data_IF_800817130562
#
_entry.id   IF_800817130562
#
_cell.length_a   1.000
_cell.length_b   1.000
_cell.length_c   1.000
_cell.angle_alpha   90.00
_cell.angle_beta   90.00
_cell.angle_gamma   90.00
#
_symmetry.space_group_name_H-M   'P 1'
#
loop_
_entity.id
_entity.type
_entity.pdbx_description
1 polymer ?
#
# COMPACT_ATOMS: atom_id res chain seq x y z
N UNK A 1 -24.90 -9.96 42.49
CA UNK A 1 -24.89 -11.47 41.34
C UNK A 1 -24.78 -12.67 41.69
N UNK A 2 -26.37 -13.17 41.05
CA UNK A 2 -26.68 -14.36 41.34
C UNK A 2 -25.28 -15.48 41.03
N UNK A 3 -25.36 -16.36 41.38
CA UNK A 3 -24.21 -17.26 41.58
C UNK A 3 -24.25 -18.39 39.61
N UNK A 4 -25.77 -18.34 39.43
CA UNK A 4 -26.31 -18.93 38.18
C UNK A 4 -25.92 -17.79 36.73
N UNK A 5 -26.01 -16.14 37.16
CA UNK A 5 -25.31 -15.68 35.79
C UNK A 5 -24.03 -14.73 35.85
N UNK A 6 -23.22 -15.50 37.34
CA UNK A 6 -21.50 -15.78 36.79
C UNK A 6 -21.51 -16.98 35.88
N UNK A 7 -22.09 -17.83 36.23
CA UNK A 7 -22.01 -19.38 35.69
C UNK A 7 -22.41 -19.49 34.01
N UNK A 8 -23.07 -18.18 33.69
CA UNK A 8 -24.09 -18.27 32.20
C UNK A 8 -22.97 -17.45 31.47
N UNK A 9 -22.18 -16.08 31.84
CA UNK A 9 -20.84 -15.57 31.87
C UNK A 9 -19.90 -16.16 31.26
N UNK A 10 -19.54 -17.10 32.48
CA UNK A 10 -18.39 -18.29 32.68
C UNK A 10 -18.42 -19.06 31.00
N UNK A 11 -19.85 -19.67 31.13
CA UNK A 11 -19.99 -20.64 30.07
C UNK A 11 -19.88 -20.30 28.51
N UNK A 12 -20.54 -18.89 28.50
CA UNK A 12 -20.70 -18.20 26.96
C UNK A 12 -18.83 -17.58 26.88
N UNK A 13 -18.14 -17.39 27.85
CA UNK A 13 -16.80 -16.85 27.90
C UNK A 13 -16.03 -18.53 27.47
N UNK A 14 -16.34 -19.45 27.83
CA UNK A 14 -15.80 -20.63 27.50
C UNK A 14 -15.90 -21.07 26.01
N UNK A 15 -17.26 -21.14 25.58
CA UNK A 15 -17.53 -21.33 24.48
C UNK A 15 -17.17 -20.33 23.32
N UNK A 16 -17.25 -18.97 23.48
CA UNK A 16 -16.19 -18.39 22.40
C UNK A 16 -14.82 -18.80 22.67
N UNK A 17 -14.77 -18.75 23.82
CA UNK A 17 -12.95 -19.21 23.51
C UNK A 17 -12.84 -20.61 22.92
N UNK A 18 -13.55 -21.49 23.23
CA UNK A 18 -13.16 -23.01 22.52
C UNK A 18 -13.88 -22.61 20.78
N UNK A 19 -14.58 -22.03 20.53
CA UNK A 19 -14.52 -21.73 18.95
C UNK A 19 -13.94 -20.49 18.58
N UNK A 20 -13.23 -19.92 19.19
CA UNK A 20 -12.01 -18.93 18.41
C UNK A 20 -10.83 -19.84 18.67
N UNK A 21 -10.36 -20.84 19.74
CA UNK A 21 -9.17 -21.56 19.54
C UNK A 21 -9.59 -22.84 18.64
N UNK A 22 -10.84 -23.44 18.21
CA UNK A 22 -11.32 -23.93 17.64
C UNK A 22 -11.25 -23.64 15.71
N UNK A 23 -11.54 -22.45 15.66
CA UNK A 23 -11.06 -21.69 14.53
C UNK A 23 -10.04 -21.24 14.22
N UNK A 24 -8.99 -20.51 15.34
CA UNK A 24 -7.51 -20.63 15.21
C UNK A 24 -6.91 -21.61 14.98
N UNK A 25 -7.07 -23.03 14.83
CA UNK A 25 -6.62 -24.38 15.04
C UNK A 25 -6.85 -24.30 13.40
N UNK A 26 -8.16 -24.47 12.70
CA UNK A 26 -8.18 -25.02 11.74
C UNK A 26 -7.81 -23.88 10.62
N UNK A 27 -7.94 -22.83 11.32
CA UNK A 27 -6.93 -21.89 10.06
C UNK A 27 -5.38 -21.76 10.18
N UNK A 28 -4.62 -22.12 11.31
CA UNK A 28 -3.59 -22.55 11.30
C UNK A 28 -2.74 -24.17 10.69
N UNK A 29 -4.09 -24.89 10.65
CA UNK A 29 -3.57 -26.06 10.06
C UNK A 29 -3.97 -25.90 8.40
N UNK A 30 -4.85 -25.28 8.01
CA UNK A 30 -4.93 -25.09 6.57
C UNK A 30 -3.60 -23.82 5.93
N UNK A 31 -3.42 -22.96 6.71
CA UNK A 31 -2.18 -22.44 6.05
C UNK A 31 -0.85 -23.05 6.43
N UNK A 32 -0.58 -24.17 7.27
CA UNK A 32 0.78 -24.60 7.27
C UNK A 32 0.62 -26.14 5.57
N UNK A 33 -0.74 -26.05 5.78
CA UNK A 33 -0.96 -26.93 4.35
C UNK A 33 -0.85 -26.14 3.08
N UNK A 34 -1.11 -24.79 3.14
CA UNK A 34 -0.56 -23.87 1.94
C UNK A 34 0.35 -23.64 2.29
N UNK A 35 1.41 -23.22 3.44
CA UNK A 35 2.76 -22.77 3.17
C UNK A 35 3.22 -24.27 2.67
N UNK A 36 2.67 -25.41 3.06
CA UNK A 36 3.67 -26.84 2.72
C UNK A 36 3.93 -26.60 1.07
N UNK A 37 2.84 -26.63 0.65
CA UNK A 37 2.38 -26.30 -0.96
C UNK A 37 2.85 -25.41 -2.07
N UNK A 38 3.27 -24.15 -1.28
CA UNK A 38 3.77 -22.96 -1.66
C UNK A 38 5.71 -23.55 -1.43
N UNK A 39 5.99 -24.35 -0.43
CA UNK A 39 7.03 -24.47 -0.68
C UNK A 39 8.02 -25.32 -1.10
N UNK A 40 7.07 -26.43 -1.77
CA UNK A 40 7.30 -27.65 -2.95
C UNK A 40 7.10 -26.70 -4.08
N UNK A 41 6.32 -25.83 -4.57
CA UNK A 41 6.28 -25.17 -5.63
C UNK A 41 7.52 -24.64 -5.91
N UNK A 42 8.24 -23.36 -4.98
CA UNK A 42 9.15 -22.80 -5.20
C UNK A 42 10.32 -23.61 -4.91
N UNK A 43 10.42 -24.64 -4.72
CA UNK A 43 11.61 -25.81 -4.61
C UNK A 43 11.18 -26.48 -6.23
N UNK A 44 10.13 -26.54 -6.75
CA UNK A 44 10.36 -27.16 -7.70
C UNK A 44 10.64 -26.00 -9.04
N UNK A 45 10.33 -24.83 -9.15
CA UNK A 45 10.58 -23.65 -9.38
C UNK A 45 12.03 -23.45 -9.45
N UNK A 46 12.50 -23.26 -8.34
CA UNK A 46 14.06 -23.05 -8.25
C UNK A 46 14.80 -24.43 -9.06
N UNK A 47 14.66 -25.74 -9.09
CA UNK A 47 15.26 -26.61 -9.06
C UNK A 47 14.51 -26.55 -11.09
N UNK A 48 13.83 -26.23 -11.65
CA UNK A 48 13.71 -25.95 -12.95
C UNK A 48 13.84 -24.66 -13.55
N UNK A 49 14.87 -23.64 -12.45
CA UNK A 49 15.68 -22.74 -12.88
C UNK A 49 16.93 -23.11 -12.95
N UNK A 50 17.72 -23.79 -11.76
CA UNK A 50 18.62 -24.16 -11.48
C UNK A 50 18.83 -25.01 -13.20
N UNK A 51 18.41 -26.17 -13.41
CA UNK A 51 18.10 -27.26 -14.34
C UNK A 51 18.53 -26.46 -16.08
N UNK A 52 17.51 -25.21 -16.13
CA UNK A 52 17.92 -24.04 -17.27
C UNK A 52 19.29 -23.83 -17.19
N UNK A 53 19.75 -23.40 -15.81
CA UNK A 53 20.81 -22.85 -16.06
C UNK A 53 22.31 -23.85 -16.22
N UNK A 54 21.59 -24.76 -15.98
CA UNK A 54 22.61 -25.95 -15.88
C UNK A 54 22.64 -26.28 -17.44
N UNK A 55 21.86 -26.99 -18.21
CA UNK A 55 21.55 -27.14 -19.34
C UNK A 55 22.09 -25.81 -20.32
N UNK A 56 22.28 -24.64 -19.89
CA UNK A 56 22.99 -23.28 -20.60
C UNK A 56 24.14 -23.41 -20.13
N UNK A 57 24.81 -24.11 -19.12
CA UNK A 57 26.02 -24.08 -18.75
C UNK A 57 26.88 -24.99 -19.70
N UNK A 58 26.44 -26.52 -19.58
CA UNK A 58 26.98 -27.39 -20.70
C UNK A 58 26.64 -27.26 -22.06
N UNK A 59 25.86 -26.25 -22.60
CA UNK A 59 26.04 -26.03 -24.14
C UNK A 59 27.34 -25.48 -24.18
N UNK A 60 28.15 -24.90 -23.44
CA UNK A 60 29.34 -23.88 -23.53
C UNK A 60 30.55 -24.25 -23.20
N UNK A 61 31.55 -24.93 -23.40
CA UNK A 61 32.28 -25.67 -23.22
C UNK A 61 33.81 -24.53 -23.97
N UNK A 62 33.76 -23.68 -23.74
CA UNK A 62 35.05 -22.83 -23.85
C UNK A 62 35.30 -21.72 -23.12
N UNK A 63 36.43 -21.77 -21.89
CA UNK A 63 36.83 -20.81 -21.47
C UNK A 63 36.84 -19.57 -22.00
N UNK A 64 36.42 -17.95 -21.50
CA UNK A 64 36.50 -17.53 -21.36
C UNK A 64 35.57 -16.62 -20.08
N UNK A 65 36.70 -16.13 -19.69
CA UNK A 65 35.69 -14.87 -18.50
C UNK A 65 34.91 -14.11 -19.33
N UNK A 66 33.64 -14.32 -19.10
CA UNK A 66 32.47 -13.47 -19.42
C UNK A 66 32.68 -12.48 -18.59
N UNK A 67 33.99 -10.93 -18.80
CA UNK A 67 33.95 -9.86 -18.02
C UNK A 67 32.31 -9.36 -18.97
N UNK A 68 31.81 -9.10 -18.13
CA UNK A 68 30.13 -8.87 -18.52
C UNK A 68 30.41 -7.57 -19.32
N UNK A 69 30.45 -7.75 -20.84
CA UNK A 69 30.55 -6.46 -21.43
C UNK A 69 29.00 -6.04 -21.40
N UNK A 70 29.09 -4.86 -20.68
CA UNK A 70 27.86 -3.56 -20.66
C UNK A 70 27.40 -3.28 -22.41
N UNK A 71 26.23 -3.47 -22.59
CA UNK A 71 26.03 -3.06 -24.15
C UNK A 71 26.49 -1.17 -24.12
N UNK A 72 27.57 -1.68 -25.17
CA UNK A 72 28.13 -0.43 -25.66
C UNK A 72 27.43 0.88 -26.12
N UNK A 73 26.83 1.54 -26.12
CA UNK A 73 25.90 2.65 -26.37
C UNK A 73 26.84 3.38 -27.47
N UNK A 74 26.07 3.94 -28.72
CA UNK A 74 27.01 4.55 -29.78
C UNK A 74 26.80 5.95 -29.44
N UNK A 75 26.20 6.46 -28.95
CA UNK A 75 25.93 7.90 -28.27
C UNK A 75 27.03 8.20 -27.52
N UNK A 76 28.05 9.35 -27.57
CA UNK A 76 29.66 9.20 -26.50
C UNK A 76 29.00 10.12 -25.03
N UNK A 77 27.76 10.81 -24.96
CA UNK A 77 27.02 11.42 -23.74
C UNK A 77 26.75 10.41 -23.30
N UNK A 78 25.77 9.54 -23.28
CA UNK A 78 25.52 8.47 -22.90
C UNK A 78 26.85 7.20 -22.56
N UNK A 79 27.68 7.29 -23.19
CA UNK A 79 28.84 6.70 -22.70
C UNK A 79 29.43 7.18 -21.57
N UNK A 80 30.06 8.82 -21.57
CA UNK A 80 29.88 9.59 -20.25
C UNK A 80 29.12 9.38 -19.11
N UNK A 81 27.83 9.74 -19.57
CA UNK A 81 26.64 9.69 -18.54
C UNK A 81 27.07 8.55 -17.80
N UNK A 82 27.07 7.16 -18.20
CA UNK A 82 26.99 6.28 -17.35
C UNK A 82 28.18 5.68 -16.65
N UNK A 83 29.20 6.31 -16.60
CA UNK A 83 30.45 6.62 -15.95
C UNK A 83 30.97 7.42 -15.22
N UNK A 84 29.99 8.27 -14.89
CA UNK A 84 29.58 9.57 -14.38
C UNK A 84 29.54 9.06 -12.83
N UNK A 85 29.95 9.93 -11.67
CA UNK A 85 29.44 9.20 -10.37
C UNK A 85 28.45 10.03 -10.52
N UNK A 86 27.75 9.36 -9.21
CA UNK A 86 26.42 9.85 -8.65
C UNK A 86 26.52 10.79 -7.61
N UNK A 87 25.30 11.97 -7.80
CA UNK A 87 25.32 13.43 -6.87
C UNK A 87 24.15 13.22 -6.39
N UNK A 88 23.91 13.95 -4.82
CA UNK A 88 22.79 13.71 -4.19
C UNK A 88 22.17 15.39 -4.23
N UNK A 89 21.30 15.49 -4.24
CA UNK A 89 20.33 16.88 -4.12
C UNK A 89 19.18 16.85 -3.28
N UNK A 90 19.17 17.56 -2.06
CA UNK A 90 17.85 17.84 -1.59
C UNK A 90 16.90 19.21 -1.71
N UNK A 91 15.31 18.34 -1.57
CA UNK A 91 14.39 19.20 -1.49
C UNK A 91 13.87 18.88 -0.20
N UNK A 92 13.22 20.25 0.61
CA UNK A 92 12.54 20.09 2.04
C UNK A 92 11.51 20.61 1.17
N UNK A 93 10.28 20.77 2.13
CA UNK A 93 9.60 21.83 2.82
C UNK A 93 9.29 21.21 4.19
N UNK A 94 7.90 21.91 4.24
CA UNK A 94 7.72 21.38 5.97
C UNK A 94 7.35 19.56 6.20
N UNK A 95 7.00 19.32 5.27
CA UNK A 95 6.24 17.51 5.78
C UNK A 95 7.44 17.05 5.33
N UNK A 96 8.42 17.25 3.83
CA UNK A 96 9.02 16.09 3.62
C UNK A 96 10.90 16.63 3.45
N UNK A 97 11.83 15.93 3.66
CA UNK A 97 12.70 15.94 3.08
C UNK A 97 12.98 14.98 2.22
N UNK A 98 13.24 14.93 0.81
CA UNK A 98 13.65 14.11 -0.04
C UNK A 98 14.99 14.69 -0.86
N UNK A 99 16.38 13.24 -0.70
CA UNK A 99 17.43 13.68 -1.50
C UNK A 99 17.14 13.25 -2.68
N UNK A 100 17.59 13.47 -3.79
CA UNK A 100 17.10 12.91 -5.17
C UNK A 100 18.62 12.45 -5.66
N UNK A 101 19.00 11.40 -6.48
CA UNK A 101 20.17 10.92 -7.07
C UNK A 101 20.31 11.44 -8.21
N UNK A 102 21.50 11.67 -9.06
CA UNK A 102 21.80 12.22 -10.25
C UNK A 102 21.54 11.02 -11.40
N UNK A 103 22.06 10.01 -10.66
CA UNK A 103 21.77 8.41 -11.25
C UNK A 103 20.47 8.08 -11.67
N UNK A 104 19.73 7.82 -12.49
CA UNK A 104 18.69 7.61 -13.04
C UNK A 104 17.27 9.24 -12.67
N UNK A 105 18.07 10.53 -12.16
CA UNK A 105 17.09 11.76 -11.55
C UNK A 105 15.82 10.71 -11.37
N UNK A 106 16.13 10.18 -9.87
CA UNK A 106 14.78 9.28 -9.01
C UNK A 106 15.17 10.03 -7.28
N UNK A 107 14.30 9.87 -6.59
CA UNK A 107 14.18 9.99 -5.47
C UNK A 107 14.95 9.10 -4.94
N UNK A 108 16.21 9.30 -3.95
CA UNK A 108 17.13 8.33 -3.01
C UNK A 108 16.56 7.98 -1.98
N UNK A 109 15.91 9.02 -0.69
CA UNK A 109 15.68 8.82 0.17
C UNK A 109 14.29 9.95 0.22
N UNK A 110 13.12 9.50 1.04
CA UNK A 110 11.94 9.80 1.82
C UNK A 110 11.85 10.06 2.59
N UNK A 111 11.70 11.31 3.38
CA UNK A 111 11.95 11.32 4.79
C UNK A 111 10.45 12.43 5.06
N UNK A 112 9.47 11.48 5.74
CA UNK A 112 8.41 12.31 6.55
C UNK A 112 8.90 12.88 8.09
N UNK A 113 9.11 14.55 8.20
CA UNK A 113 8.65 15.43 9.31
C UNK A 113 7.99 14.80 10.18
N UNK A 114 7.48 15.26 11.30
CA UNK A 114 7.30 14.77 12.77
C UNK A 114 6.21 14.12 13.08
N UNK A 115 6.75 12.84 12.04
CA UNK A 115 7.45 11.75 12.41
C UNK A 115 8.42 10.37 12.64
N UNK A 116 8.27 9.46 13.65
CA UNK A 116 9.52 8.49 13.80
C UNK A 116 8.39 6.93 13.57
N UNK A 117 9.79 6.40 13.49
CA UNK A 117 9.41 4.80 13.05
C UNK A 117 9.60 4.14 14.57
N UNK A 118 9.23 3.46 15.16
CA UNK A 118 8.70 2.39 16.64
C UNK A 118 9.79 2.30 17.37
N UNK A 119 11.70 2.43 16.66
CA UNK A 119 12.40 2.94 17.43
C UNK A 119 13.25 4.33 17.51
N UNK A 120 11.78 5.28 17.63
CA UNK A 120 12.08 6.77 18.06
C UNK A 120 12.99 7.34 16.55
N UNK A 121 13.56 6.42 15.85
CA UNK A 121 14.41 7.14 14.65
C UNK A 121 13.50 7.88 13.49
N UNK A 122 13.90 8.52 12.46
CA UNK A 122 13.27 8.98 11.69
C UNK A 122 12.56 8.58 10.73
N UNK A 123 11.52 8.75 10.44
CA UNK A 123 10.80 8.22 9.82
C UNK A 123 11.57 8.17 7.92
N UNK A 124 11.37 6.85 7.51
CA UNK A 124 11.91 7.29 6.25
C UNK A 124 10.79 5.97 5.22
N UNK A 125 10.32 6.46 4.44
CA UNK A 125 9.45 6.07 3.06
C UNK A 125 10.26 5.16 2.25
N UNK A 126 11.22 6.02 1.44
CA UNK A 126 12.61 5.86 0.93
C UNK A 126 13.57 5.10 1.67
N UNK A 127 14.90 4.72 1.93
CA UNK A 127 15.49 4.64 2.32
C UNK A 127 16.62 4.54 1.26
N UNK A 128 18.04 4.81 1.32
CA UNK A 128 18.87 4.55 0.34
C UNK A 128 18.99 3.15 -0.39
N UNK A 129 18.95 3.41 -1.74
CA UNK A 129 18.84 2.06 -2.60
C UNK A 129 18.13 1.31 -2.17
N UNK A 130 17.03 1.33 -1.17
CA UNK A 130 16.06 0.57 -1.56
C UNK A 130 14.86 0.90 -2.60
N UNK A 131 14.86 2.15 -3.37
CA UNK A 131 14.31 2.24 -4.27
C UNK A 131 14.83 2.64 -5.73
N UNK A 132 14.34 1.97 -7.31
CA UNK A 132 14.91 2.11 -8.08
C UNK A 132 13.54 2.25 -9.20
N UNK A 133 13.35 3.46 -9.59
CA UNK A 133 13.03 3.73 -10.94
C UNK A 133 13.94 4.41 -12.14
N UNK A 134 12.79 4.04 -13.41
CA UNK A 134 13.44 4.39 -14.42
C UNK A 134 12.65 4.24 -15.73
N UNK A 135 12.85 4.49 -16.50
CA UNK A 135 12.04 4.97 -17.81
C UNK A 135 12.80 4.75 -18.94
N UNK A 136 12.34 3.72 -19.81
CA UNK A 136 12.61 2.99 -20.81
C UNK A 136 12.23 3.49 -22.37
N UNK A 137 13.31 3.98 -23.11
CA UNK A 137 12.52 4.60 -24.25
C UNK A 137 13.77 4.59 -25.11
N UNK A 138 12.81 3.94 -26.90
CA UNK A 138 13.83 3.81 -27.71
C UNK A 138 14.08 4.91 -28.58
N UNK A 139 15.48 5.63 -28.81
CA UNK A 139 16.17 6.46 -29.19
C UNK A 139 17.05 5.78 -30.28
N UNK A 140 17.21 5.23 -30.84
CA UNK A 140 17.68 4.51 -31.31
C UNK A 140 18.76 3.23 -31.34
N UNK A 141 18.74 3.17 -29.73
CA UNK A 141 18.95 2.04 -28.85
C UNK A 141 17.92 1.97 -27.78
N UNK A 142 17.53 1.03 -27.10
CA UNK A 142 17.18 1.31 -26.00
C UNK A 142 17.84 1.68 -24.79
N UNK A 143 17.15 2.83 -24.29
CA UNK A 143 17.55 3.61 -23.29
C UNK A 143 17.06 3.79 -22.16
N UNK A 144 17.28 3.05 -20.63
CA UNK A 144 16.81 3.07 -19.56
C UNK A 144 17.42 4.14 -18.71
N UNK A 145 16.56 5.36 -18.23
CA UNK A 145 17.11 6.24 -17.69
C UNK A 145 18.16 5.74 -16.19
N UNK A 146 17.38 4.57 -15.60
CA UNK A 146 18.51 4.32 -14.12
C UNK A 146 19.75 4.30 -14.28
N UNK A 147 20.19 3.75 -15.53
CA UNK A 147 21.79 3.38 -15.93
C UNK A 147 22.69 4.64 -15.87
N UNK A 148 22.11 6.01 -15.94
CA UNK A 148 23.11 7.03 -16.53
C UNK A 148 22.95 8.19 -15.33
N UNK A 149 24.01 8.65 -15.06
CA UNK A 149 23.89 10.15 -14.25
C UNK A 149 23.41 11.17 -15.02
N UNK A 150 22.65 11.79 -14.53
CA UNK A 150 21.84 13.31 -15.19
C UNK A 150 22.58 14.41 -14.47
N UNK A 151 22.74 15.54 -15.66
CA UNK A 151 23.10 16.61 -15.33
C UNK A 151 22.20 17.77 -14.45
N UNK A 152 22.92 18.37 -13.29
CA UNK A 152 21.70 19.24 -12.82
C UNK A 152 21.54 20.54 -13.59
N UNK A 153 20.39 20.61 -14.12
CA UNK A 153 20.03 22.07 -15.01
C UNK A 153 19.55 22.81 -14.00
N UNK A 154 18.97 22.51 -12.88
CA UNK A 154 18.47 23.44 -12.22
C UNK A 154 18.27 22.87 -10.68
N UNK A 155 18.74 23.76 -9.53
CA UNK A 155 18.46 23.32 -8.17
C UNK A 155 18.10 24.49 -7.35
N UNK A 156 16.92 24.42 -6.83
CA UNK A 156 16.31 25.56 -5.84
C UNK A 156 15.52 24.91 -4.81
N UNK A 157 14.99 25.95 -3.76
CA UNK A 157 14.15 25.35 -2.59
C UNK A 157 13.36 24.51 -2.64
N UNK A 158 12.57 23.73 -3.95
CA UNK A 158 11.60 23.69 -4.21
C UNK A 158 10.96 22.75 -5.66
N UNK A 159 12.67 23.02 -6.32
CA UNK A 159 12.42 22.30 -7.87
C UNK A 159 13.94 21.98 -7.94
N UNK A 160 13.93 20.72 -8.48
CA UNK A 160 15.33 20.14 -9.10
C UNK A 160 14.83 19.76 -10.60
N UNK A 161 15.89 20.12 -11.66
CA UNK A 161 15.67 19.83 -12.81
C UNK A 161 16.96 18.89 -13.23
N UNK A 162 17.37 17.72 -13.49
CA UNK A 162 17.90 17.35 -14.27
C UNK A 162 18.05 16.78 -15.64
N UNK A 163 18.95 16.60 -16.52
CA UNK A 163 18.69 16.35 -17.91
C UNK A 163 19.92 15.55 -18.11
N UNK A 164 19.50 14.59 -19.01
CA UNK A 164 20.52 13.37 -19.97
C UNK A 164 20.24 14.21 -20.91
N UNK A 165 21.79 14.76 -21.38
CA UNK A 165 21.77 15.42 -22.73
C UNK A 165 22.27 13.74 -24.18
N UNK A 166 21.60 14.16 -25.18
CA UNK A 166 22.05 13.17 -26.37
C UNK A 166 23.55 14.31 -27.11
N UNK A 167 24.38 13.57 -27.66
CA UNK A 167 25.34 13.87 -29.09
C UNK A 167 25.09 14.69 -30.48
N UNK A 168 23.49 13.78 -30.56
CA UNK A 168 23.04 14.16 -31.77
C UNK A 168 22.11 15.43 -31.59
N UNK A 169 21.80 16.07 -30.36
CA UNK A 169 21.12 17.18 -29.85
C UNK A 169 19.72 16.42 -29.16
N UNK A 170 19.08 17.48 -28.20
CA UNK A 170 17.72 16.84 -27.27
C UNK A 170 18.39 15.89 -26.04
N UNK A 171 17.64 15.92 -25.21
CA UNK A 171 18.01 15.27 -23.84
C UNK A 171 16.23 15.20 -23.15
N UNK A 172 16.84 14.21 -22.35
CA UNK A 172 15.71 13.56 -21.30
C UNK A 172 15.53 14.12 -19.77
N UNK A 173 14.98 15.22 -19.74
CA UNK A 173 14.32 15.88 -18.71
C UNK A 173 13.44 15.15 -17.38
N UNK A 174 13.74 15.18 -16.25
CA UNK A 174 13.21 14.79 -15.27
C UNK A 174 13.46 16.11 -14.20
N UNK A 175 12.26 16.68 -14.05
CA UNK A 175 12.00 18.07 -13.39
C UNK A 175 11.08 17.44 -12.25
N UNK A 176 11.70 17.65 -10.72
CA UNK A 176 10.77 17.40 -9.63
C UNK A 176 10.02 18.89 -8.99
N UNK A 177 8.93 19.63 -8.66
CA UNK A 177 8.41 20.29 -7.83
C UNK A 177 7.97 19.81 -6.40
N UNK A 178 8.68 20.11 -5.49
CA UNK A 178 7.90 20.17 -4.37
C UNK A 178 7.42 21.10 -3.43
N UNK A 179 5.71 21.28 -3.53
CA UNK A 179 5.52 22.26 -3.14
C UNK A 179 5.83 22.81 -1.28
N UNK A 180 5.30 23.87 -1.20
CA UNK A 180 4.91 24.14 0.39
C UNK A 180 3.76 23.50 1.11
N UNK A 181 4.24 22.89 2.15
CA UNK A 181 2.99 22.23 2.83
C UNK A 181 2.32 21.00 2.27
N UNK A 182 2.84 20.64 1.61
CA UNK A 182 2.57 19.49 0.77
C UNK A 182 3.14 18.36 0.76
N UNK A 183 2.75 16.73 0.93
CA UNK A 183 3.04 15.20 0.75
C UNK A 183 3.15 15.33 -1.09
N UNK A 184 2.57 15.79 -1.80
CA UNK A 184 2.52 15.39 -2.87
C UNK A 184 4.22 16.28 -3.55
N UNK A 185 4.46 15.25 -4.59
CA UNK A 185 5.62 15.85 -5.62
C UNK A 185 5.16 15.29 -6.74
N UNK A 186 5.48 16.93 -7.74
CA UNK A 186 5.23 16.80 -8.90
C UNK A 186 6.57 16.32 -9.88
N UNK A 187 6.19 15.64 -10.66
CA UNK A 187 7.69 15.41 -11.69
C UNK A 187 6.85 15.58 -12.98
N UNK A 188 7.97 16.23 -13.73
CA UNK A 188 7.61 16.03 -15.25
C UNK A 188 8.66 15.58 -16.10
N UNK A 189 8.25 14.28 -17.02
CA UNK A 189 9.19 14.13 -17.58
C UNK A 189 9.17 14.64 -19.11
N UNK A 190 10.13 15.29 -19.22
CA UNK A 190 10.38 15.63 -20.44
C UNK A 190 11.74 14.81 -21.76
N UNK A 191 10.83 14.90 -23.08
CA UNK A 191 11.97 14.69 -24.24
C UNK A 191 11.69 16.30 -25.20
N UNK A 192 12.84 16.89 -25.05
CA UNK A 192 12.97 17.97 -26.13
C UNK A 192 14.03 17.64 -27.21
N UNK A 193 13.51 18.32 -28.15
CA UNK A 193 14.81 18.16 -29.55
C UNK A 193 14.63 16.56 -29.65
N UNK A 194 14.06 15.70 -29.40
CA UNK A 194 14.23 14.37 -29.56
C UNK A 194 13.85 13.82 -30.92
N UNK A 195 13.14 14.56 -31.34
CA UNK A 195 11.89 14.13 -32.89
C UNK A 195 12.47 13.15 -33.85
N UNK A 196 14.17 13.35 -33.73
CA UNK A 196 14.41 12.80 -35.10
C UNK A 196 15.38 11.71 -34.17
N UNK A 197 15.63 11.59 -33.04
CA UNK A 197 16.43 10.30 -32.17
C UNK A 197 15.43 9.27 -31.95
N UNK A 198 14.29 9.88 -31.56
CA UNK A 198 13.17 8.56 -30.95
C UNK A 198 11.94 8.33 -32.24
N UNK A 199 11.83 7.56 -32.93
CA UNK A 199 11.50 6.65 -34.02
C UNK A 199 9.84 7.42 -33.94
N UNK A 200 8.91 7.45 -35.08
CA UNK A 200 7.30 8.59 -35.07
C UNK A 200 6.64 6.89 -34.74
N UNK A 201 7.02 6.21 -35.08
CA UNK A 201 6.56 5.04 -34.35
C UNK A 201 6.37 3.77 -32.93
N UNK A 202 7.15 5.23 -31.87
CA UNK A 202 7.28 4.65 -30.84
C UNK A 202 6.27 5.51 -29.94
N UNK A 203 4.98 4.58 -29.33
CA UNK A 203 3.68 5.15 -29.03
C UNK A 203 3.99 4.80 -27.41
N UNK A 204 4.49 4.25 -27.07
CA UNK A 204 5.00 3.80 -25.63
C UNK A 204 5.45 4.12 -24.91
N UNK A 205 6.08 4.44 -23.99
CA UNK A 205 7.07 4.21 -22.06
C UNK A 205 7.06 2.98 -21.71
N UNK A 206 7.88 2.47 -21.44
CA UNK A 206 7.55 1.44 -20.56
C UNK A 206 8.71 2.08 -18.91
N UNK A 207 8.12 1.87 -18.15
CA UNK A 207 8.20 2.87 -16.46
C UNK A 207 8.37 1.71 -15.50
N UNK A 208 9.73 1.42 -15.20
CA UNK A 208 9.62 0.85 -13.79
C UNK A 208 10.02 1.43 -12.57
N UNK A 209 9.51 1.01 -11.65
CA UNK A 209 9.35 1.50 -10.33
C UNK A 209 9.08 0.43 -9.20
N UNK A 210 10.46 0.10 -8.50
CA UNK A 210 10.69 -1.21 -8.04
C UNK A 210 10.65 -0.17 -6.05
N UNK A 211 10.08 -0.89 -4.72
CA UNK A 211 10.65 -0.09 -3.51
C UNK A 211 10.69 -1.25 -3.01
N UNK A 212 11.63 -1.78 -2.07
CA UNK A 212 11.84 -2.12 -0.73
C UNK A 212 11.38 -1.15 0.70
N UNK A 213 10.06 -1.63 0.65
CA UNK A 213 9.48 -1.02 1.92
C UNK A 213 9.62 -1.11 3.26
N UNK A 214 10.34 -0.33 4.25
CA UNK A 214 11.06 -0.48 5.18
C UNK A 214 10.01 -0.87 6.61
N UNK A 215 10.23 -1.62 7.64
CA UNK A 215 9.86 -1.61 8.85
C UNK A 215 9.36 -0.14 9.35
N UNK A 216 8.48 0.09 9.50
CA UNK A 216 8.04 1.61 10.25
C UNK A 216 7.48 1.15 11.95
N UNK A 217 6.58 0.07 12.51
CA UNK A 217 5.97 -0.40 13.12
C UNK A 217 6.82 -1.52 13.88
N UNK A 218 6.63 -1.62 15.75
CA UNK A 218 7.46 -2.93 16.32
C UNK A 218 6.61 -4.34 16.04
N UNK A 219 5.40 -4.39 15.27
CA UNK A 219 4.50 -5.76 15.73
C UNK A 219 4.83 -6.12 13.86
N UNK A 220 4.89 -7.01 13.64
CA UNK A 220 5.29 -8.03 12.27
C UNK A 220 3.69 -8.30 11.57
N UNK A 221 3.11 -8.97 12.66
CA UNK A 221 1.82 -9.60 11.70
C UNK A 221 0.90 -8.49 12.09
N UNK A 222 0.83 -7.64 12.46
CA UNK A 222 0.11 -6.63 12.60
C UNK A 222 0.45 -5.48 11.25
N UNK A 223 1.52 -4.97 11.00
CA UNK A 223 2.15 -3.91 10.16
C UNK A 223 2.12 -4.98 9.24
N UNK A 224 2.56 -6.12 8.78
CA UNK A 224 2.23 -6.58 7.43
C UNK A 224 0.01 -6.97 7.18
N UNK A 225 -0.28 -7.34 8.12
CA UNK A 225 -1.50 -7.26 8.07
C UNK A 225 -2.71 -6.32 7.38
N UNK A 226 -2.12 -4.66 7.43
CA UNK A 226 -2.73 -4.17 7.07
C UNK A 226 -1.94 -3.26 5.49
N UNK A 227 -0.59 -4.19 5.34
CA UNK A 227 0.35 -3.59 4.18
C UNK A 227 -0.33 -4.34 2.88
N UNK A 228 -0.63 -3.66 1.75
CA UNK A 228 -0.65 -4.29 0.47
C UNK A 228 -0.80 -3.01 -0.53
N UNK A 229 -0.49 -3.48 -1.72
CA UNK A 229 -0.52 -2.98 -2.74
C UNK A 229 -1.64 -2.28 -3.57
N UNK A 230 -2.25 -1.22 -3.65
CA UNK A 230 -3.20 -0.68 -4.24
C UNK A 230 -3.71 -0.10 -5.57
N UNK A 231 -4.70 -0.28 -6.32
CA UNK A 231 -4.97 0.47 -7.75
C UNK A 231 -6.20 1.01 -8.31
N UNK A 232 -5.78 1.53 -8.52
CA UNK A 232 -7.32 2.85 -8.55
C UNK A 232 -7.63 2.76 -10.55
N UNK A 233 -8.89 2.77 -11.05
CA UNK A 233 -9.07 2.65 -12.05
C UNK A 233 -10.19 4.39 -12.06
N UNK A 234 -10.13 4.72 -13.21
CA UNK A 234 -10.84 6.14 -13.82
C UNK A 234 -12.37 5.59 -13.17
N UNK A 235 -13.31 6.55 -12.57
CA UNK A 235 -14.72 6.12 -12.06
C UNK A 235 -15.02 4.80 -11.33
N UNK A 236 -13.91 3.79 -11.04
CA UNK A 236 -14.51 2.88 -9.70
C UNK A 236 -14.93 3.52 -8.23
N UNK A 237 -15.34 2.96 -7.63
CA UNK A 237 -16.05 3.50 -6.87
C UNK A 237 -15.05 3.67 -5.49
N UNK A 238 -14.17 2.48 -5.51
CA UNK A 238 -12.92 2.41 -4.66
C UNK A 238 -11.67 1.62 -5.59
N UNK A 239 -10.49 1.46 -5.13
CA UNK A 239 -9.35 1.15 -5.39
C UNK A 239 -9.98 -0.52 -5.13
N UNK A 240 -8.98 -0.94 -6.28
CA UNK A 240 -8.94 -2.65 -5.85
C UNK A 240 -7.56 -2.55 -4.74
N UNK A 241 -7.11 -3.97 -4.65
CA UNK A 241 -5.75 -4.65 -3.56
C UNK A 241 -5.30 -5.95 -3.91
N UNK A 242 -3.94 -6.21 -4.31
CA UNK A 242 -3.18 -6.32 -4.16
C UNK A 242 -2.33 -7.14 -3.01
N UNK A 243 -2.12 -8.46 -2.83
CA UNK A 243 -1.26 -9.09 -1.70
C UNK A 243 -1.02 -8.31 -0.20
N UNK A 244 -2.69 -8.67 0.26
CA UNK A 244 -2.93 -8.18 1.35
C UNK A 244 -2.04 -8.96 2.97
N UNK A 245 -1.23 -8.42 3.26
CA UNK A 245 -0.39 -9.69 4.18
C UNK A 245 -0.31 -10.89 3.93
N UNK A 246 0.44 -10.86 2.48
CA UNK A 246 0.71 -12.47 1.49
C UNK A 246 1.29 -11.85 0.34
N UNK A 247 2.28 -12.36 -0.45
CA UNK A 247 2.50 -12.28 -1.43
C UNK A 247 1.74 -12.63 -2.85
N UNK A 248 1.54 -11.15 -4.09
CA UNK A 248 0.69 -11.43 -5.12
C UNK A 248 1.59 -10.84 -6.03
N UNK A 249 0.94 -10.98 -7.62
CA UNK A 249 1.03 -10.16 -8.85
C UNK A 249 0.06 -9.98 -9.49
N UNK A 250 -0.06 -9.00 -10.30
CA UNK A 250 -1.12 -8.90 -11.38
C UNK A 250 -1.04 -8.24 -12.76
N UNK A 251 -0.95 -8.74 -13.54
CA UNK A 251 -1.18 -8.46 -14.98
C UNK A 251 -2.69 -7.24 -14.91
N UNK A 252 -2.27 -6.11 -15.30
CA UNK A 252 -3.51 -5.03 -15.73
C UNK A 252 -3.25 -4.67 -17.41
N UNK A 253 -4.45 -5.20 -18.21
CA UNK A 253 -4.16 -4.87 -19.61
C UNK A 253 -5.06 -3.23 -19.40
N UNK A 254 -5.74 -2.70 -19.07
CA UNK A 254 -7.00 -1.98 -18.76
C UNK A 254 -6.08 -0.06 -18.71
N UNK A 255 -6.56 0.62 -18.80
CA UNK A 255 -5.74 1.70 -18.49
C UNK A 255 -6.21 1.96 -17.05
N UNK A 256 -5.14 2.48 -16.20
CA UNK A 256 -5.37 2.77 -14.48
C UNK A 256 -4.65 4.03 -14.51
N UNK A 257 -5.23 4.77 -13.11
CA UNK A 257 -4.83 5.62 -12.76
C UNK A 257 -3.81 6.05 -11.75
N UNK A 258 -3.79 5.39 -11.13
CA UNK A 258 -2.84 5.18 -9.41
C UNK A 258 -2.57 4.16 -9.34
N UNK A 259 -1.49 3.66 -8.63
CA UNK A 259 -1.26 2.59 -7.73
C UNK A 259 -0.24 3.42 -6.31
N UNK A 260 -0.44 2.41 -5.33
CA UNK A 260 0.32 2.92 -3.87
C UNK A 260 0.95 1.33 -3.54
N UNK A 261 1.87 1.28 -3.02
CA UNK A 261 2.29 0.61 -2.03
C UNK A 261 2.02 1.22 -0.36
N UNK A 262 1.34 0.72 -0.08
CA UNK A 262 0.34 1.16 0.97
C UNK A 262 1.30 0.37 2.71
N UNK A 263 1.75 0.61 3.19
CA UNK A 263 1.93 0.29 4.82
C UNK A 263 0.56 1.35 5.73
N UNK A 264 0.65 0.35 7.03
CA UNK A 264 -0.29 0.66 8.01
C UNK A 264 -0.87 1.69 7.70
N UNK A 265 0.07 2.76 8.22
CA UNK A 265 0.08 4.42 8.50
C UNK A 265 0.71 5.24 7.29
N UNK A 266 1.43 4.46 6.13
CA UNK A 266 1.73 5.71 4.95
C UNK A 266 1.54 4.60 4.29
N UNK A 267 1.90 5.69 2.79
CA UNK A 267 1.82 5.52 1.37
C UNK A 267 3.22 6.24 0.77
N UNK A 268 2.96 5.24 -0.43
CA UNK A 268 4.11 5.82 -1.33
C UNK A 268 2.87 5.71 -2.90
N UNK A 269 2.56 6.54 -3.20
CA UNK A 269 1.43 6.28 -4.82
C UNK A 269 1.88 7.00 -5.73
N UNK A 270 2.05 6.30 -6.98
CA UNK A 270 2.25 7.06 -7.89
C UNK A 270 1.12 7.38 -9.12
N UNK A 271 0.83 8.58 -9.63
CA UNK A 271 -0.58 8.79 -9.86
C UNK A 271 0.24 9.00 -11.73
N UNK A 272 -0.55 9.37 -12.44
CA UNK A 272 -0.15 9.89 -13.96
C UNK A 272 -1.59 10.16 -14.89
N UNK A 273 -1.10 11.51 -14.73
CA UNK A 273 -2.33 12.52 -15.59
C UNK A 273 -3.19 11.94 -16.54
N UNK A 274 -2.85 11.52 -17.33
CA UNK A 274 -2.72 10.75 -18.76
C UNK A 274 -3.44 9.22 -18.29
N UNK A 275 -3.44 8.99 -17.37
CA UNK A 275 -3.44 6.89 -17.15
C UNK A 275 -2.30 6.36 -18.00
N UNK A 276 -2.02 5.23 -17.04
CA UNK A 276 -0.92 4.18 -16.84
C UNK A 276 -1.81 3.08 -18.02
N UNK A 277 -1.33 3.13 -19.41
CA UNK A 277 -2.24 2.17 -20.49
C UNK A 277 -2.36 0.71 -20.19
N UNK A 278 -1.30 0.40 -19.35
CA UNK A 278 -1.17 -1.56 -18.95
C UNK A 278 -0.15 -1.10 -17.18
N UNK A 279 0.07 -2.22 -16.78
CA UNK A 279 1.08 -2.55 -15.49
C UNK A 279 1.18 -3.75 -15.23
N UNK A 280 1.95 -4.15 -15.17
CA UNK A 280 2.39 -5.39 -13.86
C UNK A 280 2.45 -5.09 -13.00
N UNK A 281 1.94 -5.33 -11.85
CA UNK A 281 2.42 -5.33 -10.38
C UNK A 281 2.53 -6.30 -9.20
N UNK A 282 3.55 -6.18 -8.27
CA UNK A 282 4.09 -7.14 -7.67
C UNK A 282 4.14 -6.81 -6.32
N UNK A 283 3.87 -7.29 -5.62
CA UNK A 283 3.80 -7.38 -4.16
C UNK A 283 5.14 -8.87 -3.57
N UNK A 284 5.90 -8.76 -2.69
CA UNK A 284 6.43 -9.87 -1.91
C UNK A 284 6.49 -9.29 -0.57
N UNK A 285 6.43 -10.26 0.33
CA UNK A 285 6.47 -9.84 1.77
C UNK A 285 7.79 -10.90 2.92
N UNK A 286 8.47 -10.35 2.89
CA UNK A 286 9.78 -10.17 4.09
C UNK A 286 9.58 -11.49 4.98
N UNK A 287 9.69 -12.60 5.40
CA UNK A 287 9.38 -13.45 5.89
C UNK A 287 9.82 -12.55 7.95
N UNK A 288 8.69 -13.15 9.31
CA UNK A 288 9.22 -12.52 10.02
C UNK A 288 10.88 -12.15 11.00
N UNK A 289 11.88 -13.06 10.34
CA UNK A 289 13.14 -13.27 10.61
C UNK A 289 13.68 -11.86 10.03
N UNK A 290 13.65 -12.19 8.44
CA UNK A 290 14.48 -11.19 7.42
C UNK A 290 13.76 -9.75 7.91
N UNK A 291 12.19 -9.10 8.37
CA UNK A 291 11.68 -8.26 9.08
C UNK A 291 12.44 -7.63 10.31
N UNK A 292 12.72 -8.95 11.39
CA UNK A 292 13.89 -8.61 12.67
C UNK A 292 14.97 -8.14 12.11
N UNK A 293 15.95 -8.55 11.43
CA UNK A 293 16.69 -9.05 11.04
C UNK A 293 17.34 -7.03 9.76
N UNK A 294 16.78 -7.42 8.97
CA UNK A 294 17.10 -6.37 7.92
C UNK A 294 16.02 -4.70 8.13
N UNK A 295 15.28 -5.34 8.87
CA UNK A 295 13.98 -3.85 8.69
C UNK A 295 13.64 -3.32 7.52
N UNK A 296 13.00 -4.58 6.75
CA UNK A 296 12.25 -4.79 5.27
C UNK A 296 11.14 -5.22 5.86
N UNK A 297 9.71 -4.73 5.12
CA UNK A 297 8.66 -5.50 5.37
C UNK A 297 7.66 -5.74 4.26
N UNK A 298 8.28 -5.04 2.93
CA UNK A 298 7.69 -6.20 1.95
C UNK A 298 8.61 -5.37 0.49
N UNK A 299 8.40 -6.09 -0.54
CA UNK A 299 9.32 -5.59 -2.00
C UNK A 299 7.89 -5.13 -2.97
N UNK A 300 8.13 -4.32 -3.47
CA UNK A 300 6.94 -3.58 -4.54
C UNK A 300 8.04 -3.56 -5.65
N UNK A 301 6.93 -4.30 -6.56
CA UNK A 301 7.45 -3.59 -8.22
C UNK A 301 6.15 -3.58 -8.94
N UNK A 302 6.13 -2.75 -9.47
CA UNK A 302 5.41 -1.74 -10.85
C UNK A 302 5.92 -1.19 -12.23
N UNK A 303 5.54 -2.13 -13.27
CA UNK A 303 6.08 -1.95 -14.66
C UNK A 303 4.85 -2.02 -15.02
N UNK A 304 4.85 -0.21 -15.84
CA UNK A 304 3.89 0.04 -16.00
C UNK A 304 4.39 0.86 -17.65
N UNK A 305 3.46 0.94 -18.51
CA UNK A 305 3.36 1.56 -19.89
C UNK A 305 2.28 2.68 -20.03
N UNK A 306 3.16 3.41 -20.41
CA UNK A 306 2.64 5.20 -20.67
C UNK A 306 2.10 5.44 -21.84
N UNK A 307 1.27 6.14 -22.04
CA UNK A 307 0.75 6.85 -23.18
C UNK A 307 2.07 7.63 -24.06
N UNK A 308 2.73 7.70 -25.07
CA UNK A 308 3.85 8.47 -25.68
C UNK A 308 3.34 8.79 -27.28
N UNK A 309 3.67 10.09 -27.41
CA UNK A 309 3.28 10.64 -28.85
C UNK A 309 4.52 11.19 -29.23
N UNK A 310 5.25 10.24 -30.34
CA UNK A 310 7.07 10.69 -30.57
C UNK A 310 6.24 11.80 -31.86
N UNK A 311 7.36 12.65 -32.55
CA UNK A 311 7.49 13.37 -33.47
C UNK A 311 7.22 14.79 -32.80
N UNK A 312 6.98 15.07 -31.87
CA UNK A 312 7.06 16.57 -31.29
C UNK A 312 8.36 16.80 -30.72
N UNK A 313 8.60 18.26 -31.33
CA UNK A 313 10.04 19.21 -30.39
C UNK A 313 10.03 18.48 -29.03
N UNK A 314 8.83 19.33 -28.07
CA UNK A 314 9.06 19.03 -26.95
C UNK A 314 8.00 18.00 -26.53
N UNK A 315 7.89 16.83 -25.90
CA UNK A 315 6.65 16.36 -25.02
C UNK A 315 7.36 15.79 -23.87
N UNK A 316 5.59 16.18 -22.75
CA UNK A 316 6.12 16.33 -21.60
C UNK A 316 5.09 15.68 -21.12
N UNK A 317 5.19 14.70 -19.87
CA UNK A 317 4.46 13.42 -19.26
C UNK A 317 4.51 13.65 -17.76
N UNK A 318 3.59 14.08 -17.36
CA UNK A 318 2.90 14.32 -16.09
C UNK A 318 2.80 13.25 -15.39
N UNK A 319 3.59 13.18 -13.77
CA UNK A 319 3.35 12.16 -12.68
C UNK A 319 3.17 13.14 -11.56
N UNK A 320 2.28 12.45 -11.07
CA UNK A 320 2.76 12.97 -8.97
C UNK A 320 2.98 11.76 -8.19
N UNK A 321 3.85 11.85 -7.11
CA UNK A 321 4.21 10.76 -6.10
C UNK A 321 3.42 11.85 -4.94
N UNK A 322 2.82 11.05 -4.18
CA UNK A 322 2.52 11.15 -2.99
C UNK A 322 3.77 10.37 -2.35
N UNK A 323 3.79 10.88 -0.66
CA UNK A 323 4.60 10.41 0.16
C UNK A 323 3.93 10.82 1.74
N UNK A 324 3.50 9.98 2.13
CA UNK A 324 2.72 10.55 3.15
C UNK A 324 2.42 9.32 4.18
N UNK A 325 1.39 10.18 5.28
CA UNK A 325 0.67 9.11 5.91
C UNK A 325 -0.83 9.22 5.27
N UNK A 326 -1.33 8.05 5.71
CA UNK A 326 -3.07 7.45 5.35
C UNK A 326 -3.95 8.19 5.98
N UNK A 327 -4.04 9.62 5.87
CA UNK A 327 -5.00 10.39 6.54
C UNK A 327 -5.70 10.43 5.61
N UNK A 328 -6.99 10.40 6.61
CA UNK A 328 -8.34 10.37 5.50
C UNK A 328 -8.65 11.58 5.25
N UNK A 329 -8.35 12.80 5.54
CA UNK A 329 -8.88 14.01 5.60
C UNK A 329 -7.73 14.49 4.39
N UNK A 330 -6.73 14.51 4.47
CA UNK A 330 -5.33 14.63 3.75
C UNK A 330 -5.64 14.24 2.23
N UNK A 331 -5.48 12.39 2.41
CA UNK A 331 -5.59 11.92 1.22
C UNK A 331 -7.03 12.25 0.18
N UNK A 332 -8.09 12.50 0.64
CA UNK A 332 -9.65 13.17 0.46
C UNK A 332 -9.72 14.74 -0.53
N UNK A 333 -8.33 15.07 0.30
CA UNK A 333 -7.88 16.81 -0.29
C UNK A 333 -7.47 17.19 -1.68
N UNK A 334 -6.81 15.92 -2.10
CA UNK A 334 -6.07 15.49 -3.65
C UNK A 334 -7.37 14.96 -4.61
N UNK A 335 -8.40 14.79 -4.38
CA UNK A 335 -9.80 14.22 -5.31
C UNK A 335 -9.54 13.16 -6.20
N UNK A 336 -8.43 12.32 -5.68
CA UNK A 336 -8.17 11.35 -6.29
C UNK A 336 -8.62 9.69 -6.08
N UNK A 337 -9.27 9.87 -5.10
CA UNK A 337 -10.22 8.71 -4.41
C UNK A 337 -8.82 8.03 -3.67
N UNK A 338 -8.15 7.95 -3.13
CA UNK A 338 -6.72 7.84 -2.24
C UNK A 338 -7.19 7.52 -0.89
N UNK A 339 -8.24 8.42 -0.26
CA UNK A 339 -8.71 8.04 0.91
C UNK A 339 -9.30 7.23 1.11
N UNK A 340 -9.70 6.12 0.05
CA UNK A 340 -10.36 4.60 0.25
C UNK A 340 -9.61 3.66 -0.14
N UNK A 341 -8.57 4.27 0.02
CA UNK A 341 -7.57 3.08 0.85
C UNK A 341 -7.27 2.78 1.94
N UNK A 342 -8.24 3.50 2.56
CA UNK A 342 -8.16 3.36 4.14
C UNK A 342 -9.78 2.60 4.59
N UNK A 343 -9.59 1.56 5.03
CA UNK A 343 -10.57 0.47 5.32
C UNK A 343 -11.48 1.03 6.80
N UNK A 344 -12.87 1.55 6.42
CA UNK A 344 -13.40 2.36 7.71
C UNK A 344 -14.57 1.14 7.95
N UNK A 345 -14.25 0.06 7.55
CA UNK A 345 -15.38 -0.86 7.87
C UNK A 345 -16.44 -1.26 6.91
N UNK A 346 -17.67 -2.06 7.19
CA UNK A 346 -18.55 -1.98 6.68
C UNK A 346 -19.28 -0.70 6.06
N UNK A 347 -20.27 -0.96 5.77
CA UNK A 347 -21.04 0.52 4.61
C UNK A 347 -21.88 0.82 6.28
N UNK A 348 -22.54 0.83 7.05
CA UNK A 348 -22.82 1.21 8.64
C UNK A 348 -21.58 1.77 9.35
N UNK A 349 -20.78 1.00 9.43
CA UNK A 349 -19.81 1.32 10.08
C UNK A 349 -18.84 2.38 9.66
N UNK A 350 -18.95 1.96 8.51
CA UNK A 350 -18.33 2.97 7.27
C UNK A 350 -18.73 4.46 7.23
N UNK A 351 -19.90 4.71 7.24
CA UNK A 351 -21.00 5.54 7.63
C UNK A 351 -20.77 6.28 8.70
N UNK A 352 -21.07 5.75 9.73
CA UNK A 352 -20.76 6.37 11.50
C UNK A 352 -19.42 6.85 11.39
N UNK A 353 -18.34 6.18 11.42
CA UNK A 353 -17.26 6.71 11.36
C UNK A 353 -16.77 7.69 10.73
N UNK A 354 -17.59 8.07 9.00
CA UNK A 354 -16.90 9.09 8.47
C UNK A 354 -17.67 10.30 8.41
N UNK A 355 -18.89 10.46 9.48
CA UNK A 355 -19.91 11.63 9.82
C UNK A 355 -20.16 11.65 11.46
N UNK A 356 -19.70 10.67 12.37
CA UNK A 356 -19.87 10.92 13.46
C UNK A 356 -17.94 10.73 14.00
N UNK A 357 -17.46 9.60 13.97
CA UNK A 357 -16.36 9.36 14.55
C UNK A 357 -15.21 10.65 14.47
N UNK A 358 -14.99 11.00 13.26
CA UNK A 358 -13.99 11.84 12.06
C UNK A 358 -14.12 12.74 12.62
N UNK A 359 -15.51 13.41 12.25
CA UNK A 359 -15.74 14.90 12.71
C UNK A 359 -15.54 15.13 13.94
N UNK A 360 -16.05 14.25 14.98
CA UNK A 360 -16.13 14.13 16.38
C UNK A 360 -14.59 14.35 17.08
N UNK A 361 -13.44 13.74 16.97
CA UNK A 361 -11.82 13.56 16.55
C UNK A 361 -11.74 14.87 16.13
N UNK A 362 -11.42 14.95 15.02
CA UNK A 362 -11.27 16.47 15.00
C UNK A 362 -11.59 17.31 15.62
N UNK A 363 -13.11 17.59 15.87
CA UNK A 363 -13.22 18.97 16.83
C UNK A 363 -12.72 18.84 18.36
N UNK A 364 -12.40 17.84 18.65
CA UNK A 364 -11.80 17.69 20.04
C UNK A 364 -10.20 17.35 19.38
N UNK A 365 -9.68 17.09 18.66
CA UNK A 365 -8.38 17.62 18.36
C UNK A 365 -7.62 19.31 17.57
N UNK A 366 -9.40 19.67 17.69
CA UNK A 366 -8.63 20.97 17.25
C UNK A 366 -8.30 22.31 18.60
N UNK A 367 -9.10 21.59 19.95
CA UNK A 367 -8.95 22.08 21.40
C UNK A 367 -7.55 21.32 22.14
N UNK A 368 -7.87 20.26 21.77
CA UNK A 368 -6.59 19.61 22.73
C UNK A 368 -5.47 18.74 21.73
N UNK A 369 -4.58 19.04 22.64
CA UNK A 369 -3.06 18.82 22.13
C UNK A 369 -2.82 16.93 22.18
N UNK A 370 -3.25 16.91 23.20
CA UNK A 370 -3.03 15.35 24.03
C UNK A 370 -4.28 14.37 23.63
N UNK A 371 -3.58 13.74 22.71
CA UNK A 371 -4.77 12.69 21.25
C UNK A 371 -5.16 11.27 23.11
N UNK A 372 -4.24 11.58 23.67
CA UNK A 372 -4.37 10.39 25.11
C UNK A 372 -6.01 10.63 25.75
N UNK A 373 -6.39 12.18 25.84
CA UNK A 373 -7.32 12.60 26.35
C UNK A 373 -8.10 12.93 25.37
N UNK A 374 -8.08 13.42 23.84
CA UNK A 374 -9.52 13.42 22.76
C UNK A 374 -9.75 11.52 22.76
N UNK A 375 -8.70 10.72 22.83
CA UNK A 375 -9.27 9.41 22.74
C UNK A 375 -10.06 9.19 23.64
N UNK A 376 -10.06 9.34 24.95
CA UNK A 376 -10.15 9.47 26.24
C UNK A 376 -12.02 10.06 26.23
N UNK A 377 -11.85 11.10 25.77
CA UNK A 377 -13.27 11.42 25.64
C UNK A 377 -14.08 11.23 24.69
N UNK A 378 -13.24 10.56 23.24
CA UNK A 378 -14.59 9.75 22.29
C UNK A 378 -14.96 8.53 23.18
N UNK A 379 -13.90 8.14 23.81
CA UNK A 379 -14.63 6.63 24.05
C UNK A 379 -15.76 7.27 25.14
N UNK A 380 -15.71 8.03 26.24
CA UNK A 380 -17.14 8.69 27.23
C UNK A 380 -17.99 8.68 26.08
N UNK A 381 -17.58 9.95 25.15
CA UNK A 381 -19.05 9.93 23.91
C UNK A 381 -19.84 8.72 23.34
N UNK A 382 -19.07 8.11 22.71
CA UNK A 382 -19.60 6.97 22.14
C UNK A 382 -20.09 6.49 23.36
N UNK A 383 -19.81 5.98 24.23
CA UNK A 383 -21.10 5.24 25.24
C UNK A 383 -21.60 6.07 25.88
N UNK A 384 -21.92 7.11 25.50
CA UNK A 384 -23.20 8.02 25.96
C UNK A 384 -24.02 7.64 25.02
N UNK A 385 -23.43 7.85 23.23
CA UNK A 385 -24.31 7.57 22.44
C UNK A 385 -25.11 6.37 22.07
N UNK A 386 -24.22 5.18 22.38
CA UNK A 386 -24.74 4.15 22.65
C UNK A 386 -25.54 3.52 24.03
N UNK A 387 -25.21 4.45 25.06
CA UNK A 387 -26.43 3.61 26.40
C UNK A 387 -27.89 3.78 26.47
N UNK A 388 -28.48 4.52 25.71
CA UNK A 388 -30.03 4.81 25.48
C UNK A 388 -29.95 2.58 24.88
N UNK A 389 -29.33 2.51 23.77
CA UNK A 389 -29.57 0.72 23.28
C UNK A 389 -29.22 -0.04 24.03
N UNK A 390 -28.05 -0.07 24.84
CA UNK A 390 -27.53 -0.55 25.92
C UNK A 390 -28.66 -0.84 27.21
N UNK A 391 -29.28 0.10 27.63
CA UNK A 391 -29.81 -0.14 28.52
C UNK A 391 -31.18 -0.49 27.92
N UNK A 392 -31.95 -0.53 27.15
CA UNK A 392 -33.09 -1.38 26.49
C UNK A 392 -32.39 -2.75 25.97
N UNK A 393 -31.53 -2.77 25.59
CA UNK A 393 -31.03 -4.00 25.71
C UNK A 393 -30.48 -5.50 26.63
N UNK A 394 -30.80 -4.45 27.77
CA UNK A 394 -30.54 -5.00 29.08
C UNK A 394 -32.04 -5.56 30.06
N UNK A 395 -32.70 -4.25 29.61
CA UNK A 395 -34.28 -4.26 29.85
C UNK A 395 -34.79 -5.13 29.28
N UNK A 396 -34.74 -5.37 28.07
CA UNK A 396 -35.41 -7.19 27.05
C UNK A 396 -34.70 -8.16 27.64
N UNK A 397 -33.30 -8.13 27.66
CA UNK A 397 -32.49 -9.75 28.60
C UNK A 397 -32.94 -10.05 29.91
N UNK A 398 -32.86 -8.98 30.79
CA UNK A 398 -33.83 -8.92 32.07
C UNK A 398 -35.20 -9.78 32.18
N UNK A 399 -36.29 -9.19 30.99
CA UNK A 399 -37.85 -9.67 30.80
C UNK A 399 -37.43 -11.09 30.46
N UNK A 400 -36.42 -11.35 29.53
CA UNK A 400 -36.38 -12.57 29.33
C UNK A 400 -35.90 -13.63 30.27
N UNK A 401 -35.01 -13.37 31.36
CA UNK A 401 -34.83 -13.98 32.50
C UNK A 401 -35.97 -14.08 33.45
N UNK A 402 -36.54 -13.51 33.49
CA UNK A 402 -38.11 -13.54 34.23
C UNK A 402 -38.84 -14.91 33.51
N UNK A 403 -38.92 -14.47 32.38
CA UNK A 403 -40.09 -15.09 31.69
C UNK A 403 -39.82 -16.76 31.34
N UNK A 404 -38.50 -16.88 31.39
CA UNK A 404 -37.44 -18.33 31.47
C UNK A 404 -38.45 -19.50 31.59
N UNK A 405 -37.88 -19.35 33.45
CA UNK A 405 -38.81 -20.79 33.55
C UNK A 405 -40.32 -21.07 33.17
N UNK A 406 -41.41 -19.94 33.05
CA UNK A 406 -42.07 -20.42 32.31
C UNK A 406 -41.93 -20.89 30.56
N UNK A 407 -41.13 -20.28 30.16
CA UNK A 407 -40.79 -20.66 28.57
C UNK A 407 -40.39 -22.26 28.69
N UNK A 408 -39.66 -22.61 29.90
CA UNK A 408 -39.17 -24.02 30.50
C UNK A 408 -40.33 -25.02 30.78
N UNK A 409 -41.06 -24.40 31.42
CA UNK A 409 -42.00 -25.23 31.98
C UNK A 409 -42.73 -25.46 30.82
N UNK A 410 -43.36 -24.42 29.54
CA UNK A 410 -44.09 -24.78 28.28
C UNK A 410 -43.38 -26.24 27.32
N UNK A 411 -41.67 -25.72 27.02
CA UNK A 411 -41.09 -26.39 26.51
C UNK A 411 -41.20 -27.86 26.78
N UNK A 412 -41.17 -27.87 28.45
CA UNK A 412 -41.24 -29.33 28.51
C UNK A 412 -42.93 -30.07 28.77
N UNK A 413 -43.77 -29.31 28.45
CA UNK A 413 -45.12 -29.46 28.12
C UNK A 413 -45.31 -29.85 27.03
N UNK A 414 -44.73 -29.09 25.67
CA UNK A 414 -45.23 -29.64 24.61
C UNK A 414 -43.92 -29.62 23.82
N UNK A 415 -43.47 -31.02 23.62
CA UNK A 415 -42.41 -31.59 23.27
C UNK A 415 -42.30 -31.45 21.56
N UNK A 416 -42.99 -30.79 21.09
CA UNK A 416 -43.46 -30.87 19.54
C UNK A 416 -43.27 -28.80 19.11
N UNK A 417 -42.01 -29.23 18.20
CA UNK A 417 -41.26 -27.50 18.38
C UNK A 417 -42.35 -26.46 17.77
N UNK A 418 -43.34 -27.01 16.76
CA UNK A 418 -44.36 -25.79 16.12
C UNK A 418 -45.26 -25.71 17.21
N UNK A 419 -45.82 -26.05 18.16
CA UNK A 419 -46.58 -25.94 18.67
C UNK A 419 -46.06 -24.72 20.08
N UNK A 420 -44.75 -25.61 20.60
CA UNK A 420 -43.91 -24.44 21.13
C UNK A 420 -44.17 -23.29 21.04
N UNK A 421 -43.65 -23.07 19.99
CA UNK A 421 -43.17 -21.63 19.31
C UNK A 421 -43.96 -20.85 19.21
N UNK A 422 -45.30 -21.23 19.11
CA UNK A 422 -46.69 -20.67 18.73
C UNK A 422 -46.93 -19.55 20.07
N UNK A 423 -46.70 -20.95 21.02
CA UNK A 423 -46.97 -20.26 22.62
C UNK A 423 -45.77 -19.73 23.30
N UNK A 424 -44.91 -19.64 22.56
CA UNK A 424 -43.54 -19.14 23.31
C UNK A 424 -43.97 -17.46 22.85
N UNK A 425 -44.30 -17.11 21.56
CA UNK A 425 -44.66 -15.84 20.81
C UNK A 425 -45.70 -15.56 21.10
N UNK A 426 -46.72 -15.76 21.81
CA UNK A 426 -47.80 -15.71 22.47
C UNK A 426 -48.03 -14.90 24.09
N UNK A 427 -45.87 -15.21 24.76
CA UNK A 427 -45.59 -15.12 25.97
C UNK A 427 -45.11 -14.08 25.80
N UNK A 428 -43.98 -13.63 24.74
CA UNK A 428 -43.07 -12.68 24.14
C UNK A 428 -44.14 -11.21 24.00
N UNK A 429 -45.82 -11.72 23.07
CA UNK A 429 -46.17 -10.35 23.20
C UNK A 429 -46.75 -9.82 24.30
N UNK A 430 -47.04 -10.60 25.26
CA UNK A 430 -47.55 -10.35 26.77
C UNK A 430 -46.52 -9.90 27.50
N UNK A 431 -45.34 -10.15 27.17
CA UNK A 431 -44.08 -9.01 28.02
C UNK A 431 -43.90 -7.74 27.48
N UNK A 432 -43.92 -7.31 26.22
CA UNK A 432 -43.66 -6.27 25.50
C UNK A 432 -44.92 -5.14 26.05
N UNK A 433 -45.74 -5.16 26.51
CA UNK A 433 -46.64 -4.44 26.67
C UNK A 433 -46.61 -4.06 28.74
#
# INVERSE_FOLDING_TARGET
MNKSNLIGFVLIGVIMFGFSWYQSRQYNEQMAAQAQLDSIARVEQMAAMAMDSLKRAESNDTDVVKVTTMPAYKDSMLVEARLASAEYYKLSNDKLEIAFTTKGAQPYTVKIKDYMAYDSTDLYLVKPEHSEYGVTVFAGENINTKDFVFQVAEHNDSTIVMQLPFAQGGYIQQKYTLPKDSYMVHNELSFVGMEDLIPRNVSMLDIDWSLVVPRLEKGYKNEMQYSKLNYYFSGDKKPEMLGRGRDGSKRIDTKMKWFAFQQQFFSAIMTSADEFASADLGVDFYSEEEYKAEGNLMACTAKLRSNFQAGSDNVTIPYDFYFGPNDYRGLKEYDMKYEKIIPLGGWLVAWFSRFVIIPCFDFLGSFISNYGLVILLMTILIKLLISPLTIKSYKSSAKMQVIKPEIDKLNAKYPNEKDAMKKQQAIDRKSVV
#
